data_IF_818599754923
#
_entry.id   IF_818599754923
#
_cell.length_a   1.000
_cell.length_b   1.000
_cell.length_c   1.000
_cell.angle_alpha   90.00
_cell.angle_beta   90.00
_cell.angle_gamma   90.00
#
_symmetry.space_group_name_H-M   'P 1'
#
loop_
_entity.id
_entity.type
_entity.pdbx_description
1 polymer ?
#
# COMPACT_ATOMS: atom_id res chain seq x y z
N UNK A 1 47.10 37.47 -11.16
CA UNK A 1 45.94 36.28 -12.09
C UNK A 1 45.55 35.24 -11.42
N UNK A 2 44.48 35.57 -10.76
CA UNK A 2 42.92 35.36 -11.28
C UNK A 2 43.12 33.68 -11.33
N UNK A 3 41.47 32.71 -10.45
CA UNK A 3 40.36 33.75 -9.71
C UNK A 3 39.73 32.44 -9.00
N UNK A 4 38.95 32.82 -8.06
CA UNK A 4 38.34 32.23 -7.63
C UNK A 4 37.51 30.33 -7.96
N UNK A 5 37.05 29.71 -7.10
CA UNK A 5 35.51 29.46 -7.27
C UNK A 5 34.95 28.65 -5.57
N UNK A 6 34.45 28.47 -4.90
CA UNK A 6 33.91 27.99 -3.96
C UNK A 6 33.22 26.48 -3.97
N UNK A 7 33.06 25.44 -3.40
CA UNK A 7 31.85 24.70 -3.12
C UNK A 7 32.48 23.46 -2.70
N UNK A 8 31.78 22.64 -1.42
CA UNK A 8 30.83 22.96 -0.52
C UNK A 8 30.75 22.31 0.59
N UNK A 9 29.69 22.83 1.48
CA UNK A 9 29.37 22.37 3.17
C UNK A 9 28.83 20.75 2.94
N UNK A 10 29.05 20.13 3.99
CA UNK A 10 28.14 19.24 4.42
C UNK A 10 28.38 17.95 5.05
N UNK A 11 29.44 17.76 5.87
CA UNK A 11 29.36 16.37 6.96
C UNK A 11 28.88 16.94 8.07
N UNK A 12 27.34 16.67 8.44
CA UNK A 12 26.49 16.84 9.79
C UNK A 12 26.54 15.01 9.75
N UNK A 13 27.02 14.27 10.97
CA UNK A 13 26.22 13.62 12.01
C UNK A 13 25.62 12.57 11.95
N UNK A 14 26.38 11.41 11.87
CA UNK A 14 26.21 10.72 13.22
C UNK A 14 24.90 10.57 13.64
N UNK A 15 24.30 9.28 14.27
CA UNK A 15 23.64 8.47 15.76
C UNK A 15 22.45 8.98 15.85
N UNK A 16 21.43 8.10 16.15
CA UNK A 16 21.37 7.24 16.71
C UNK A 16 20.46 6.37 16.40
N UNK A 17 20.73 5.10 16.65
CA UNK A 17 19.96 3.58 16.41
C UNK A 17 18.41 4.06 17.79
N UNK A 18 17.00 3.58 17.68
CA UNK A 18 16.51 2.82 18.43
C UNK A 18 15.36 1.90 18.29
N UNK A 19 15.91 0.83 18.10
CA UNK A 19 14.76 -0.42 18.07
C UNK A 19 14.05 -0.46 19.34
N UNK A 20 12.74 -0.25 18.54
CA UNK A 20 11.25 -0.88 19.13
C UNK A 20 10.08 -1.32 18.13
N UNK A 21 9.95 -2.43 18.38
CA UNK A 21 8.50 -3.60 18.46
C UNK A 21 8.02 -3.22 19.49
N UNK A 22 7.17 -2.63 18.89
CA UNK A 22 5.70 -2.26 19.91
C UNK A 22 4.53 -1.68 18.88
N UNK A 23 3.98 -2.78 18.85
CA UNK A 23 2.20 -1.92 18.74
C UNK A 23 1.81 -0.68 19.15
N UNK A 24 1.21 0.13 18.61
CA UNK A 24 0.59 1.23 18.93
C UNK A 24 -0.12 1.75 17.57
N UNK A 25 -1.48 1.51 17.50
CA UNK A 25 -2.39 2.41 16.66
C UNK A 25 -2.60 3.32 17.67
N UNK A 26 -2.76 4.91 17.34
CA UNK A 26 -3.60 6.10 18.42
C UNK A 26 -2.10 7.11 18.09
N UNK A 27 -3.52 8.24 18.10
CA UNK A 27 -4.05 9.00 17.48
C UNK A 27 -3.63 10.21 17.43
N UNK A 28 -4.33 11.48 16.24
CA UNK A 28 -4.81 12.71 16.20
C UNK A 28 -5.05 13.19 14.90
N UNK A 29 -6.49 13.26 14.69
CA UNK A 29 -7.40 14.70 14.57
C UNK A 29 -6.82 15.68 14.26
N UNK A 30 -7.17 16.01 12.91
CA UNK A 30 -7.22 17.29 12.04
C UNK A 30 -9.08 16.99 12.40
N UNK A 31 -9.72 17.91 13.06
CA UNK A 31 -11.08 18.37 13.66
C UNK A 31 -11.62 18.87 12.19
N UNK A 32 -12.45 18.97 11.75
CA UNK A 32 -13.62 19.43 10.90
C UNK A 32 -15.09 19.59 11.65
N UNK A 33 -15.97 20.81 11.73
CA UNK A 33 -16.02 20.60 12.58
C UNK A 33 -17.75 20.07 12.62
N UNK A 34 -18.22 19.69 13.76
CA UNK A 34 -19.30 18.53 13.96
C UNK A 34 -20.66 19.71 13.68
N UNK A 35 -21.72 19.18 12.87
CA UNK A 35 -23.13 18.66 12.59
C UNK A 35 -24.19 17.93 12.09
N UNK A 36 -23.69 16.57 12.61
CA UNK A 36 -24.05 15.29 12.68
C UNK A 36 -25.05 15.44 13.63
N UNK A 37 -26.16 14.99 13.66
CA UNK A 37 -27.11 14.66 14.72
C UNK A 37 -26.92 13.45 15.29
N UNK A 38 -27.25 13.72 16.76
CA UNK A 38 -26.92 13.02 17.72
C UNK A 38 -27.17 11.59 16.94
N UNK A 39 -26.35 10.06 17.35
CA UNK A 39 -26.88 8.80 16.79
C UNK A 39 -27.60 8.56 17.80
N UNK A 40 -29.03 8.04 16.81
CA UNK A 40 -30.35 7.13 17.18
C UNK A 40 -29.22 5.89 17.41
N UNK A 41 -29.67 5.00 18.58
CA UNK A 41 -29.44 3.83 18.50
C UNK A 41 -30.09 2.97 17.63
N UNK A 42 -28.72 3.19 16.49
CA UNK A 42 -29.15 2.29 14.87
C UNK A 42 -29.16 0.38 15.18
N UNK A 43 -29.66 -0.12 15.16
CA UNK A 43 -29.70 -1.69 15.20
C UNK A 43 -28.04 -1.56 14.62
N UNK A 44 -27.31 -3.08 14.44
CA UNK A 44 -26.23 -3.40 14.47
C UNK A 44 -26.04 -3.72 13.19
N UNK A 45 -27.32 -3.62 12.16
CA UNK A 45 -27.41 -3.50 10.91
C UNK A 45 -27.22 -2.42 10.03
N UNK A 46 -27.58 -1.22 10.32
CA UNK A 46 -27.46 -0.33 9.82
C UNK A 46 -25.50 0.25 10.02
N UNK A 47 -25.27 -0.49 11.46
CA UNK A 47 -23.50 -0.08 11.74
C UNK A 47 -23.20 -0.82 10.48
N UNK A 48 -23.28 -1.95 10.14
CA UNK A 48 -22.60 -3.32 9.53
C UNK A 48 -22.63 -2.86 7.82
N UNK A 49 -23.80 -2.40 7.84
CA UNK A 49 -24.33 -1.61 6.00
C UNK A 49 -23.30 -0.66 6.04
N UNK A 50 -23.06 0.49 7.17
CA UNK A 50 -22.54 1.77 6.54
C UNK A 50 -20.98 1.52 6.42
N UNK A 51 -20.64 0.52 7.32
CA UNK A 51 -19.02 -0.25 7.36
C UNK A 51 -18.89 -0.98 5.69
N UNK A 52 -19.43 -1.64 5.72
CA UNK A 52 -19.44 -2.30 4.26
C UNK A 52 -19.31 -1.55 3.11
N UNK A 53 -20.35 -0.25 3.11
CA UNK A 53 -20.38 0.96 2.02
C UNK A 53 -18.97 1.47 1.99
N UNK A 54 -18.77 1.80 3.53
CA UNK A 54 -17.08 2.49 3.42
C UNK A 54 -16.46 1.34 2.91
N UNK A 55 -16.08 0.43 3.29
CA UNK A 55 -15.03 -0.76 2.77
C UNK A 55 -14.92 -1.03 1.00
N UNK A 56 -16.24 -0.94 0.03
CA UNK A 56 -16.39 -0.79 -0.76
C UNK A 56 -15.77 0.61 -1.90
N UNK A 57 -16.50 1.51 -1.25
CA UNK A 57 -15.83 3.07 -1.34
C UNK A 57 -14.11 2.82 -1.25
N UNK A 58 -13.63 2.71 -0.43
CA UNK A 58 -12.13 2.15 -0.51
C UNK A 58 -11.08 1.26 -1.39
N UNK A 59 -12.46 0.47 -1.41
CA UNK A 59 -12.09 -0.63 -2.83
C UNK A 59 -11.65 -0.04 -3.81
N UNK A 60 -13.19 0.59 -4.39
CA UNK A 60 -13.00 1.46 -6.02
C UNK A 60 -12.05 2.89 -5.61
N UNK A 61 -11.77 3.23 -4.71
CA UNK A 61 -11.02 4.62 -4.81
C UNK A 61 -9.02 3.98 -5.02
N UNK A 62 -8.86 2.47 -4.44
CA UNK A 62 -7.66 2.11 -4.10
C UNK A 62 -7.46 1.64 -6.10
N UNK A 63 -8.39 0.90 -6.41
CA UNK A 63 -8.51 0.20 -7.65
C UNK A 63 -8.33 1.18 -8.58
N UNK A 64 -9.45 2.48 -8.46
CA UNK A 64 -9.13 3.79 -9.68
C UNK A 64 -7.65 4.09 -9.96
N UNK A 65 -7.03 4.11 -8.74
CA UNK A 65 -5.66 4.80 -8.11
C UNK A 65 -4.94 3.86 -8.84
N UNK A 66 -4.93 2.14 -8.89
CA UNK A 66 -3.97 1.11 -8.69
C UNK A 66 -3.87 0.93 -10.59
N UNK A 67 -5.36 1.64 -11.27
CA UNK A 67 -5.16 1.46 -12.71
C UNK A 67 -4.58 2.68 -13.94
N UNK A 68 -3.83 3.64 -12.48
CA UNK A 68 -3.24 4.79 -13.12
C UNK A 68 -2.48 4.22 -13.01
N UNK A 69 -1.59 3.77 -12.14
CA UNK A 69 -0.47 3.08 -12.49
C UNK A 69 -0.30 1.87 -12.69
N UNK A 70 -1.51 1.00 -13.23
CA UNK A 70 -0.72 -0.15 -13.28
C UNK A 70 -1.86 -0.33 -14.81
N UNK A 71 -1.64 -1.34 -15.98
CA UNK A 71 -2.06 -2.03 -16.99
C UNK A 71 -3.58 -2.97 -16.20
N UNK A 72 -4.71 -2.91 -16.58
CA UNK A 72 -5.88 -3.75 -15.94
C UNK A 72 -5.61 -5.33 -16.05
N UNK A 73 -5.16 -5.18 -17.62
CA UNK A 73 -4.78 -6.59 -17.91
C UNK A 73 -3.87 -7.31 -17.79
N UNK A 74 -2.77 -6.84 -17.64
CA UNK A 74 -1.42 -7.40 -17.36
C UNK A 74 -0.95 -7.43 -15.94
N UNK A 75 -1.17 -6.27 -15.15
CA UNK A 75 -1.09 -5.52 -14.10
C UNK A 75 0.39 -5.06 -13.99
N UNK A 76 1.03 -4.75 -15.06
CA UNK A 76 2.27 -3.82 -15.70
C UNK A 76 2.20 -2.71 -15.43
N UNK A 77 3.00 -2.38 -14.94
CA UNK A 77 3.07 -0.81 -14.24
C UNK A 77 2.90 0.08 -15.53
N UNK A 78 2.41 1.34 -14.95
CA UNK A 78 2.38 2.45 -16.00
C UNK A 78 3.00 3.57 -15.43
N UNK A 79 3.68 4.30 -16.26
CA UNK A 79 4.17 5.85 -15.65
C UNK A 79 5.29 5.64 -15.28
N UNK A 80 5.69 6.44 -14.46
CA UNK A 80 7.56 7.02 -14.17
C UNK A 80 7.08 6.87 -12.06
N UNK A 81 5.95 5.80 -11.87
CA UNK A 81 6.03 5.75 -10.23
C UNK A 81 7.06 5.19 -9.51
N UNK A 82 7.45 5.44 -8.99
CA UNK A 82 8.90 4.74 -8.14
C UNK A 82 8.18 3.51 -7.19
N UNK A 83 9.34 2.48 -7.60
CA UNK A 83 9.19 1.29 -6.20
C UNK A 83 8.36 1.19 -5.16
N UNK A 84 8.20 2.15 -4.52
CA UNK A 84 7.53 2.24 -3.16
C UNK A 84 5.76 2.72 -3.91
N UNK A 85 5.59 3.66 -4.44
CA UNK A 85 4.77 4.13 -4.73
C UNK A 85 3.40 2.81 -5.43
N UNK A 86 3.57 2.42 -6.04
CA UNK A 86 3.29 1.27 -6.90
C UNK A 86 2.97 -0.21 -5.82
N UNK A 87 3.67 -0.13 -4.93
CA UNK A 87 3.92 -1.40 -3.99
C UNK A 87 2.96 -0.78 -2.89
N UNK A 88 2.67 0.26 -2.08
CA UNK A 88 1.78 0.88 -1.06
C UNK A 88 0.22 1.49 -1.87
N UNK A 89 0.20 1.67 -2.93
CA UNK A 89 -1.18 1.64 -3.84
C UNK A 89 -1.82 -0.13 -4.03
N UNK A 90 -0.83 -0.91 -4.33
CA UNK A 90 -1.26 -2.17 -4.47
C UNK A 90 -1.38 -2.46 -3.09
N UNK A 91 -1.17 -2.40 -1.87
CA UNK A 91 -1.32 -2.57 -0.24
C UNK A 91 -2.33 -2.14 -0.12
N UNK A 92 -2.72 -1.45 -0.38
CA UNK A 92 -3.82 -0.79 0.08
C UNK A 92 -4.98 -0.98 -0.46
N UNK A 93 -4.95 -1.80 -1.94
CA UNK A 93 -6.05 -2.09 -2.30
C UNK A 93 -6.41 -3.60 -2.07
N UNK A 94 -5.37 -4.39 -1.85
CA UNK A 94 -5.55 -5.56 -1.33
C UNK A 94 -5.81 -5.30 0.55
N UNK A 95 -5.46 -4.41 1.26
CA UNK A 95 -6.08 -4.27 2.61
C UNK A 95 -7.44 -3.72 2.25
N UNK A 96 -7.54 -2.82 1.80
CA UNK A 96 -9.33 -2.71 1.45
C UNK A 96 -10.06 -3.63 0.86
N UNK A 97 -9.55 -4.58 0.12
CA UNK A 97 -10.51 -6.01 -0.20
C UNK A 97 -10.20 -6.87 1.04
N UNK A 98 -9.38 -7.20 1.19
CA UNK A 98 -9.65 -8.14 2.62
C UNK A 98 -10.73 -7.27 4.23
N UNK A 99 -10.74 -6.17 3.94
CA UNK A 99 -11.66 -5.48 4.90
C UNK A 99 -12.82 -6.06 4.52
N UNK A 100 -13.26 -5.98 3.09
CA UNK A 100 -14.78 -5.90 2.24
C UNK A 100 -15.01 -7.60 2.73
N UNK A 101 -13.78 -8.62 2.35
CA UNK A 101 -14.08 -9.67 2.90
C UNK A 101 -14.47 -10.30 3.79
N UNK A 102 -13.88 -9.17 4.94
CA UNK A 102 -14.19 -9.56 6.39
C UNK A 102 -15.81 -9.29 7.05
N UNK A 103 -15.95 -8.66 5.74
CA UNK A 103 -17.58 -7.67 6.17
C UNK A 103 -18.62 -8.63 5.47
N UNK A 104 -18.11 -9.50 4.22
CA UNK A 104 -19.12 -10.08 3.41
C UNK A 104 -18.17 -11.09 2.43
N UNK A 105 -18.24 -12.06 3.11
CA UNK A 105 -17.49 -13.10 2.52
C UNK A 105 -17.62 -13.79 1.10
N UNK A 106 -18.73 -13.52 0.65
CA UNK A 106 -19.59 -13.87 -0.97
C UNK A 106 -18.55 -12.67 -1.98
N UNK A 107 -17.81 -12.15 -1.19
CA UNK A 107 -16.96 -11.34 -2.08
C UNK A 107 -15.54 -12.02 -2.14
N UNK A 108 -15.21 -12.77 -1.39
CA UNK A 108 -13.93 -13.45 -2.15
C UNK A 108 -13.47 -14.58 -1.13
N UNK A 109 -11.98 -14.43 -1.03
CA UNK A 109 -11.23 -15.27 -0.98
C UNK A 109 -9.86 -14.57 -0.11
N UNK A 110 -9.35 -14.25 1.19
CA UNK A 110 -8.41 -13.82 1.32
C UNK A 110 -6.71 -13.83 0.72
N UNK A 111 -6.79 -15.22 0.41
CA UNK A 111 -5.55 -15.39 -0.61
C UNK A 111 -5.75 -15.37 -1.80
N UNK A 112 -7.23 -15.23 -2.50
CA UNK A 112 -7.05 -14.24 -3.79
C UNK A 112 -6.87 -13.23 -3.62
N UNK A 113 -7.52 -12.41 -2.76
CA UNK A 113 -6.48 -11.10 -2.56
C UNK A 113 -4.98 -10.70 -2.79
N UNK A 114 -4.71 -11.85 -1.91
CA UNK A 114 -3.36 -11.33 -2.00
C UNK A 114 -2.31 -12.02 -3.13
N UNK A 115 -2.59 -12.99 -3.55
CA UNK A 115 -2.46 -13.44 -4.90
C UNK A 115 -2.39 -12.86 -5.46
N UNK A 116 -3.43 -11.94 -5.88
CA UNK A 116 -3.23 -10.83 -6.67
C UNK A 116 -2.22 -9.74 -6.55
N UNK A 117 -2.20 -9.18 -5.18
CA UNK A 117 -1.18 -8.58 -4.85
C UNK A 117 0.12 -8.83 -5.01
N UNK A 118 0.42 -10.20 -5.46
CA UNK A 118 2.04 -10.55 -5.80
C UNK A 118 2.14 -10.68 -6.86
N UNK A 119 1.28 -11.20 -7.60
CA UNK A 119 1.30 -11.20 -8.75
C UNK A 119 1.70 -9.87 -9.87
N UNK A 120 1.07 -8.30 -9.61
CA UNK A 120 1.17 -7.48 -9.63
C UNK A 120 2.64 -6.89 -9.19
N UNK A 121 3.12 -7.45 -8.05
CA UNK A 121 4.23 -7.11 -7.10
C UNK A 121 5.13 -8.24 -8.44
N UNK A 122 5.18 -9.27 -8.65
CA UNK A 122 6.02 -10.02 -9.68
C UNK A 122 6.40 -9.31 -11.05
N UNK A 123 4.91 -8.96 -11.45
CA UNK A 123 4.87 -8.20 -12.82
C UNK A 123 5.60 -7.07 -12.74
N UNK A 124 5.71 -5.77 -11.82
CA UNK A 124 6.38 -4.84 -11.79
C UNK A 124 7.67 -4.70 -11.43
N UNK A 125 8.50 -6.03 -11.10
CA UNK A 125 9.78 -6.04 -10.85
C UNK A 125 10.44 -6.79 -11.72
N UNK A 126 9.74 -7.78 -12.84
CA UNK A 126 9.93 -8.10 -14.07
C UNK A 126 10.08 -6.50 -14.88
N UNK A 127 9.34 -5.43 -14.80
CA UNK A 127 9.34 -4.51 -15.63
C UNK A 127 10.66 -3.90 -15.24
N UNK A 128 11.08 -3.35 -13.88
CA UNK A 128 11.96 -3.13 -13.12
C UNK A 128 13.43 -3.67 -13.62
N UNK A 129 13.78 -4.87 -13.90
CA UNK A 129 14.81 -5.61 -13.82
C UNK A 129 14.88 -4.91 -15.73
N UNK A 130 13.72 -5.62 -16.46
CA UNK A 130 13.64 -5.66 -17.98
C UNK A 130 14.03 -3.78 -18.24
N UNK A 131 13.72 -2.97 -17.86
CA UNK A 131 13.58 -1.56 -17.97
C UNK A 131 15.17 -1.17 -18.09
N UNK A 132 16.03 -1.52 -17.64
CA UNK A 132 17.61 -1.74 -17.10
C UNK A 132 17.69 -0.17 -16.40
N UNK A 133 16.60 0.67 -15.72
CA UNK A 133 16.88 2.24 -16.07
C UNK A 133 16.55 2.42 -14.01
N UNK A 134 16.48 1.24 -13.51
CA UNK A 134 16.21 0.91 -11.93
C UNK A 134 17.75 0.51 -11.60
N UNK A 135 17.99 1.48 -9.91
CA UNK A 135 19.05 0.68 -9.81
C UNK A 135 19.14 -0.65 -8.70
N UNK A 136 20.52 -0.90 -8.63
CA UNK A 136 20.34 -2.44 -7.79
C UNK A 136 19.36 -2.10 -6.42
N UNK A 137 19.62 -0.93 -5.64
CA UNK A 137 18.38 -0.76 -4.60
C UNK A 137 17.36 -0.90 -5.01
N UNK A 138 16.45 -0.43 -5.88
CA UNK A 138 14.92 -0.37 -6.73
C UNK A 138 14.51 -1.78 -7.10
N UNK A 139 15.86 -2.51 -7.49
CA UNK A 139 15.11 -4.00 -8.19
C UNK A 139 15.49 -5.24 -6.37
N UNK A 140 16.49 -4.72 -5.62
CA UNK A 140 16.07 -5.17 -3.89
C UNK A 140 14.93 -5.06 -3.89
N UNK A 141 14.28 -3.39 -3.08
CA UNK A 141 13.42 -3.45 -3.09
C UNK A 141 12.18 -3.94 -3.29
N UNK A 142 11.41 -4.36 -4.85
CA UNK A 142 11.14 -4.80 -5.67
C UNK A 142 10.89 -6.62 -4.99
N UNK A 143 12.01 -7.08 -4.89
CA UNK A 143 12.68 -8.26 -4.21
C UNK A 143 11.57 -8.60 -2.92
N UNK A 144 11.77 -7.51 -2.19
CA UNK A 144 11.85 -7.26 -0.95
C UNK A 144 9.71 -7.18 -0.79
N UNK A 145 9.33 -6.64 -1.06
CA UNK A 145 7.83 -6.22 -1.55
C UNK A 145 7.47 -8.04 -1.87
N UNK A 146 7.93 -8.24 -2.96
CA UNK A 146 7.18 -9.76 -3.70
C UNK A 146 7.57 -10.73 -2.21
N UNK A 147 8.87 -10.69 -1.44
CA UNK A 147 8.52 -11.47 -0.67
C UNK A 147 7.75 -11.36 0.65
N UNK A 148 7.32 -9.79 1.47
CA UNK A 148 6.74 -9.83 2.19
C UNK A 148 4.73 -10.14 1.90
N UNK A 149 4.65 -10.05 0.20
CA UNK A 149 3.65 -10.76 0.16
C UNK A 149 3.21 -11.98 -0.39
N UNK A 150 4.60 -13.44 -0.25
CA UNK A 150 4.78 -14.54 0.15
C UNK A 150 4.25 -14.71 1.35
N UNK A 151 4.89 -14.16 2.21
CA UNK A 151 5.13 -14.70 3.21
C UNK A 151 3.37 -14.17 4.31
N UNK A 152 2.99 -13.05 3.38
CA UNK A 152 1.26 -12.71 3.83
C UNK A 152 0.48 -13.79 3.35
N UNK A 153 0.67 -14.67 1.90
CA UNK A 153 -0.06 -14.92 1.48
C UNK A 153 -0.19 -16.74 1.79
N UNK A 154 1.11 -17.35 2.91
CA UNK A 154 1.46 -18.27 3.26
C UNK A 154 0.85 -18.20 4.76
N UNK A 155 0.60 -17.14 5.35
CA UNK A 155 0.10 -16.99 6.41
C UNK A 155 -1.34 -17.18 6.20
N UNK A 156 -1.88 -17.20 5.48
CA UNK A 156 -3.34 -17.40 4.70
C UNK A 156 -3.58 -18.84 4.53
N UNK A 157 -2.77 -19.43 3.67
CA UNK A 157 -2.97 -20.63 2.83
C UNK A 157 -2.53 -21.72 3.76
N UNK A 158 -1.12 -21.69 5.10
CA UNK A 158 -0.90 -22.59 5.77
C UNK A 158 -1.81 -23.29 6.42
N UNK A 159 -1.47 -24.73 6.96
CA UNK A 159 -1.89 -25.63 7.58
C UNK A 159 -2.06 -24.78 9.10
#
# INVERSE_FOLDING_TARGET
MAAHKHRWIAALSMVAIVLAAAFGFASAAAEQPDNNPTPAAGTDESATQSSRARAEDKLTAAERVCKMFHDRESGAPRGIAGAEANYLWSKRRMTAELELIGLKPEHGTKAAAIERHLNWMRAWHETVVESGAFSQYEIATTEYYIAEAEALLAAVTGP
#
